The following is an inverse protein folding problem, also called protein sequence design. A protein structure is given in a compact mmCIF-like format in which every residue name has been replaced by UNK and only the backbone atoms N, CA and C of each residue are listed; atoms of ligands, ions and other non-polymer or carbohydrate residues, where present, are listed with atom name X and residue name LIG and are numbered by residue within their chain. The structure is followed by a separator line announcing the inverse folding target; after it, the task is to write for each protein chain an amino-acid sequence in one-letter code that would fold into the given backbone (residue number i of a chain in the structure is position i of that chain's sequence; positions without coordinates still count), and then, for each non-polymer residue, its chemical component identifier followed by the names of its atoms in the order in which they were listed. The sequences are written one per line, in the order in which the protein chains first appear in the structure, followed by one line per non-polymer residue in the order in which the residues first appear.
data_IF_151638211364
#
_entry.id   IF_151638211364
#
_cell.length_a   1.000
_cell.length_b   1.000
_cell.length_c   1.000
_cell.angle_alpha   90.00
_cell.angle_beta   90.00
_cell.angle_gamma   90.00
#
_symmetry.space_group_name_H-M   'P 1'
#
loop_
_entity.id
_entity.type
_entity.pdbx_description
1 polymer ?
#
# COMPACT_ATOMS: atom_id res chain seq x y z
N UNK A 1 13.35 -19.29 -9.40
CA UNK A 1 12.27 -18.33 -9.32
C UNK A 1 11.80 -18.08 -7.50
N UNK A 2 11.34 -19.35 -7.31
CA UNK A 2 10.60 -19.63 -6.11
C UNK A 2 11.38 -19.06 -5.13
N UNK A 3 12.69 -19.38 -5.04
CA UNK A 3 13.85 -19.03 -3.73
C UNK A 3 14.41 -17.52 -4.19
N UNK A 4 14.25 -17.22 -5.53
CA UNK A 4 14.40 -15.45 -5.42
C UNK A 4 13.19 -15.05 -4.52
N UNK A 5 11.83 -15.23 -5.22
CA UNK A 5 11.09 -14.82 -4.28
C UNK A 5 11.06 -14.87 -2.87
N UNK A 6 11.14 -15.96 -2.13
CA UNK A 6 11.35 -16.19 -0.67
C UNK A 6 12.45 -15.50 0.17
N UNK A 7 13.49 -14.91 -1.19
CA UNK A 7 14.56 -14.17 -0.71
C UNK A 7 13.83 -12.53 -0.58
N UNK A 8 12.97 -12.61 -1.38
CA UNK A 8 12.78 -10.69 -1.58
C UNK A 8 11.22 -10.01 -0.98
N UNK A 9 10.85 -11.31 0.00
CA UNK A 9 9.59 -11.33 0.76
C UNK A 9 11.01 -11.38 2.25
N UNK A 10 11.20 -12.13 2.68
CA UNK A 10 12.76 -11.99 3.56
C UNK A 10 13.01 -10.61 3.87
N UNK A 11 13.98 -9.98 2.47
CA UNK A 11 14.20 -8.60 2.58
C UNK A 11 13.20 -8.16 2.97
N UNK A 12 11.92 -7.59 2.65
CA UNK A 12 10.79 -6.82 2.58
C UNK A 12 10.67 -6.99 3.95
N UNK A 13 10.45 -8.05 4.96
CA UNK A 13 10.18 -7.99 6.23
C UNK A 13 11.67 -7.50 7.13
N UNK A 14 12.25 -7.58 6.48
CA UNK A 14 14.01 -7.12 6.91
C UNK A 14 13.99 -5.46 7.28
N UNK A 15 13.00 -5.25 6.19
CA UNK A 15 13.35 -3.45 6.18
C UNK A 15 12.49 -3.07 6.95
N UNK A 16 11.03 -3.63 6.59
CA UNK A 16 9.91 -3.19 7.32
C UNK A 16 10.25 -3.37 9.10
N UNK A 17 10.73 -4.42 9.62
CA UNK A 17 11.17 -4.63 11.39
C UNK A 17 12.27 -3.46 11.55
N UNK A 18 13.42 -2.75 10.39
CA UNK A 18 14.33 -2.49 10.77
C UNK A 18 13.64 -1.03 10.60
N UNK A 19 12.82 -0.45 9.72
CA UNK A 19 12.45 1.05 9.31
C UNK A 19 11.99 1.14 10.60
N UNK A 20 10.79 0.22 11.36
CA UNK A 20 10.43 0.55 12.54
C UNK A 20 10.61 0.76 13.50
N UNK A 21 12.10 0.22 14.05
CA UNK A 21 12.93 0.24 15.39
C UNK A 21 13.30 1.48 14.97
N UNK A 22 13.89 1.69 13.69
CA UNK A 22 14.40 3.42 13.30
C UNK A 22 13.78 4.72 13.59
N UNK A 23 12.75 4.20 13.02
CA UNK A 23 11.86 5.67 13.19
C UNK A 23 10.82 5.68 14.38
N UNK A 24 10.79 4.45 15.33
CA UNK A 24 10.41 4.53 16.46
C UNK A 24 11.47 4.90 17.34
N UNK A 25 12.49 4.47 17.45
CA UNK A 25 13.75 5.09 18.30
C UNK A 25 14.01 6.40 17.70
N UNK A 26 13.95 7.20 16.57
CA UNK A 26 14.13 8.32 16.13
C UNK A 26 12.98 9.26 16.84
N UNK A 27 11.93 8.98 16.44
CA UNK A 27 10.81 10.11 16.50
C UNK A 27 10.07 9.70 17.90
N UNK A 28 10.08 8.56 18.42
CA UNK A 28 9.58 8.08 19.49
C UNK A 28 7.49 8.27 19.49
N UNK A 29 7.39 7.97 18.21
CA UNK A 29 6.13 8.44 18.22
C UNK A 29 4.58 7.21 18.81
N UNK A 30 3.68 7.56 18.78
CA UNK A 30 2.62 6.66 18.86
C UNK A 30 1.86 5.36 17.97
N UNK A 31 2.28 3.87 19.11
CA UNK A 31 1.89 2.95 18.58
C UNK A 31 0.68 2.84 18.41
N UNK A 32 -0.41 3.57 19.29
CA UNK A 32 -1.51 3.83 19.03
C UNK A 32 -2.23 4.18 17.09
N UNK A 33 -1.52 4.91 17.24
CA UNK A 33 -1.56 6.17 15.75
C UNK A 33 -0.87 5.15 14.55
N UNK A 34 0.00 4.62 14.92
CA UNK A 34 0.74 3.44 13.82
C UNK A 34 -0.08 2.41 13.89
N UNK A 35 -0.93 2.21 14.78
CA UNK A 35 -1.79 0.58 14.28
C UNK A 35 -3.04 1.63 13.79
N UNK A 36 -3.55 2.42 14.12
CA UNK A 36 -4.70 3.49 12.99
C UNK A 36 -4.10 3.87 11.81
N UNK A 37 -2.86 4.09 11.74
CA UNK A 37 -2.28 4.33 9.87
C UNK A 37 -2.45 2.98 9.55
N UNK A 38 -1.79 1.69 10.29
CA UNK A 38 -1.88 0.41 9.52
C UNK A 38 -4.02 -0.15 9.38
N UNK A 39 -4.68 0.23 10.04
CA UNK A 39 -5.77 0.18 9.77
C UNK A 39 -6.51 1.08 8.93
N UNK A 40 -6.31 2.05 9.06
CA UNK A 40 -6.53 3.18 7.99
C UNK A 40 -5.92 3.31 6.22
N UNK A 41 -5.12 2.34 6.20
CA UNK A 41 -5.20 1.61 4.54
C UNK A 41 -5.93 0.75 4.21
N UNK A 42 -6.02 -0.74 5.26
CA UNK A 42 -6.18 -2.08 5.30
C UNK A 42 -7.54 -1.93 5.27
N UNK A 43 -8.46 -1.30 6.28
CA UNK A 43 -9.70 -1.59 6.10
C UNK A 43 -10.51 -0.86 4.94
N UNK A 44 -10.23 0.76 4.41
CA UNK A 44 -10.64 1.43 3.38
C UNK A 44 -10.66 0.59 2.08
N UNK A 45 -9.50 -0.12 2.00
CA UNK A 45 -8.97 -0.62 0.59
C UNK A 45 -9.79 -1.84 0.47
N UNK A 46 -9.78 -2.35 1.69
CA UNK A 46 -10.53 -4.24 1.24
C UNK A 46 -12.14 -3.81 1.58
N UNK A 47 -12.66 -2.82 1.88
CA UNK A 47 -14.42 -2.71 2.15
C UNK A 47 -14.66 -1.46 1.23
N UNK A 48 -13.99 -0.79 0.66
CA UNK A 48 -14.63 0.16 -0.28
C UNK A 48 -13.94 0.05 -1.58
N UNK A 49 -12.70 0.55 -1.66
CA UNK A 49 -11.69 0.81 -2.77
C UNK A 49 -11.80 -0.69 -3.23
N UNK A 50 -11.38 -1.78 -3.03
CA UNK A 50 -11.35 -3.36 -3.83
C UNK A 50 -12.75 -3.72 -4.13
N UNK A 51 -14.00 -3.39 -3.39
CA UNK A 51 -15.18 -3.70 -4.28
C UNK A 51 -15.69 -3.00 -5.23
N UNK A 52 -15.37 -1.84 -5.53
CA UNK A 52 -15.58 -0.87 -6.54
C UNK A 52 -14.56 -1.09 -7.49
N UNK A 53 -13.49 -1.33 -7.07
CA UNK A 53 -12.70 -1.59 -8.14
C UNK A 53 -12.89 -2.57 -8.75
N UNK A 54 -13.22 -4.06 -7.95
CA UNK A 54 -13.97 -4.98 -8.51
C UNK A 54 -15.45 -5.09 -10.05
N UNK A 55 -16.27 -3.89 -9.56
CA UNK A 55 -17.71 -3.69 -9.87
C UNK A 55 -16.83 -2.85 -11.53
N UNK A 56 -15.88 -1.92 -11.44
CA UNK A 56 -15.66 -0.90 -12.16
C UNK A 56 -14.62 -1.78 -13.23
N UNK A 57 -13.28 -2.67 -12.61
CA UNK A 57 -12.59 -3.20 -13.92
C UNK A 57 -13.22 -4.34 -14.50
N UNK A 58 -14.27 -5.13 -14.03
CA UNK A 58 -15.01 -6.17 -14.64
C UNK A 58 -15.54 -5.54 -15.48
N UNK A 59 -16.21 -4.56 -15.80
CA UNK A 59 -17.15 -3.46 -16.65
C UNK A 59 -16.27 -3.04 -17.69
N UNK A 60 -15.54 -1.97 -17.31
CA UNK A 60 -14.57 -1.13 -18.03
C UNK A 60 -13.02 -1.24 -18.13
N UNK A 61 -12.92 -2.25 -17.47
CA UNK A 61 -11.04 -2.40 -17.68
C UNK A 61 -10.64 -3.36 -18.68
N UNK A 62 -11.50 -3.96 -19.63
CA UNK A 62 -10.91 -3.92 -21.18
C UNK A 62 -11.02 -3.04 -21.79
N UNK A 63 -11.79 -1.88 -21.67
CA UNK A 63 -11.43 -0.91 -22.27
C UNK A 63 -10.20 -0.39 -23.07
N UNK A 64 -9.92 -0.05 -22.18
CA UNK A 64 -7.96 0.78 -22.22
C UNK A 64 -7.42 0.37 -21.45
N UNK A 65 -6.19 -0.08 -20.59
CA UNK A 65 -4.71 0.28 -20.25
C UNK A 65 -4.73 1.69 -19.67
N UNK A 66 -4.41 2.64 -20.53
CA UNK A 66 -4.89 4.18 -19.45
C UNK A 66 -5.89 4.43 -18.61
N UNK A 67 -7.12 3.71 -18.95
CA UNK A 67 -8.49 3.80 -18.44
C UNK A 67 -8.12 3.15 -16.82
N UNK A 68 -7.41 1.68 -16.73
CA UNK A 68 -7.55 1.19 -15.57
C UNK A 68 -5.92 1.92 -14.42
N UNK A 69 -5.08 2.45 -15.40
CA UNK A 69 -3.92 3.26 -14.44
C UNK A 69 -4.59 4.78 -13.93
N UNK A 70 -5.58 5.23 -14.64
CA UNK A 70 -5.81 6.80 -14.28
C UNK A 70 -6.88 6.68 -13.25
N UNK A 71 -8.27 5.65 -13.70
CA UNK A 71 -9.05 4.99 -12.91
C UNK A 71 -8.17 4.86 -11.45
N UNK A 72 -7.73 3.80 -10.92
CA UNK A 72 -6.82 3.11 -10.20
C UNK A 72 -6.10 4.53 -9.33
N UNK A 73 -5.32 4.96 -10.35
CA UNK A 73 -4.51 6.10 -9.54
C UNK A 73 -5.84 7.27 -8.76
N UNK A 74 -6.82 7.75 -9.18
CA UNK A 74 -7.72 8.60 -8.78
C UNK A 74 -8.59 7.79 -8.20
N UNK A 75 -9.00 6.47 -7.95
CA UNK A 75 -9.54 5.59 -6.89
C UNK A 75 -9.08 5.50 -5.45
N UNK A 76 -7.57 5.00 -5.46
CA UNK A 76 -6.94 5.15 -4.41
C UNK A 76 -6.35 6.47 -3.57
N UNK A 77 -6.11 7.13 -4.26
CA UNK A 77 -6.15 8.64 -3.89
C UNK A 77 -7.41 8.83 -3.32
N UNK A 78 -8.66 9.00 -3.71
CA UNK A 78 -9.73 9.36 -3.32
C UNK A 78 -10.06 8.52 -1.85
N UNK A 79 -9.89 7.28 -1.69
CA UNK A 79 -10.12 6.62 -0.89
C UNK A 79 -8.92 6.24 0.20
N UNK A 80 -7.86 6.80 -0.08
CA UNK A 80 -6.73 6.59 1.10
C UNK A 80 -6.47 8.32 1.34
N UNK A 81 -6.35 9.57 0.64
CA UNK A 81 -6.60 10.37 1.09
C UNK A 81 -7.53 11.16 1.90
N UNK A 82 -8.46 10.22 1.82
CA UNK A 82 -9.99 10.91 2.46
C UNK A 82 -9.72 10.58 3.93
N UNK A 83 -9.53 9.05 3.80
CA UNK A 83 -9.38 8.25 5.54
C UNK A 83 -8.29 8.88 6.25
N UNK A 84 -7.26 9.27 5.48
CA UNK A 84 -6.01 10.26 5.94
C UNK A 84 -6.57 11.46 6.92
N UNK A 85 -7.05 12.46 5.66
CA UNK A 85 -7.64 13.58 6.29
C UNK A 85 -8.77 13.30 7.29
N UNK A 86 -9.58 12.81 7.08
CA UNK A 86 -10.38 12.34 8.23
C UNK A 86 -9.84 12.00 9.55
N UNK A 87 -8.69 11.13 9.64
CA UNK A 87 -8.24 10.75 11.29
C UNK A 87 -7.66 12.31 11.41
N UNK A 88 -6.82 12.69 10.91
CA UNK A 88 -6.21 13.79 11.51
C UNK A 88 -7.39 14.78 11.74
N UNK A 89 -8.52 15.26 10.71
CA UNK A 89 -9.34 16.14 11.10
C UNK A 89 -10.19 15.65 13.01
N UNK A 90 -10.17 14.26 13.20
CA UNK A 90 -10.85 13.92 14.40
C UNK A 90 -9.65 13.86 15.42
N UNK A 91 -8.56 13.49 15.23
CA UNK A 91 -7.13 13.65 16.24
C UNK A 91 -6.81 15.41 16.56
N UNK A 92 -7.39 16.10 15.59
CA UNK A 92 -6.98 17.81 15.81
C UNK A 92 -8.20 18.11 17.04
N UNK A 93 -9.62 17.70 16.85
CA UNK A 93 -10.60 17.92 17.76
C UNK A 93 -9.97 17.52 19.45
N UNK A 94 -9.66 16.59 19.22
CA UNK A 94 -9.03 15.96 20.88
C UNK A 94 -7.24 16.31 21.47
N UNK A 95 -6.81 16.70 20.50
CA UNK A 95 -5.09 16.97 20.94
C UNK A 95 -4.55 18.03 20.20
N UNK A 96 -3.67 19.12 20.44
CA UNK A 96 -2.61 19.52 19.36
C UNK A 96 -1.93 18.19 18.81
N UNK A 97 -2.03 18.44 17.35
CA UNK A 97 -0.88 17.95 16.13
C UNK A 97 0.40 17.61 16.58
N UNK A 98 1.51 16.75 16.45
CA UNK A 98 2.83 17.00 16.26
C UNK A 98 2.94 16.44 15.39
N UNK A 99 4.98 16.45 14.96
CA UNK A 99 5.19 15.80 13.89
C UNK A 99 5.38 14.71 13.82
N UNK A 100 5.93 13.83 15.04
CA UNK A 100 5.37 12.55 15.35
C UNK A 100 4.09 12.04 15.21
N UNK A 101 3.07 12.39 14.80
CA UNK A 101 1.95 11.76 14.29
C UNK A 101 2.09 11.69 13.01
N UNK A 102 2.55 12.57 12.21
CA UNK A 102 2.84 12.49 10.77
C UNK A 102 3.51 10.87 10.14
N UNK A 103 4.87 10.86 11.32
CA UNK A 103 5.33 9.74 11.08
C UNK A 103 4.71 8.32 11.48
N UNK A 104 4.06 8.13 12.54
CA UNK A 104 3.41 7.15 13.40
C UNK A 104 2.33 6.87 12.20
N UNK A 105 1.36 7.72 11.91
CA UNK A 105 0.20 6.83 10.97
C UNK A 105 0.47 6.98 9.38
N UNK A 106 2.20 7.87 9.02
CA UNK A 106 1.99 7.98 7.41
C UNK A 106 2.65 6.54 7.46
N UNK A 107 3.74 5.79 8.55
CA UNK A 107 4.47 4.73 8.20
C UNK A 107 3.59 4.08 8.73
N UNK A 108 2.64 3.34 9.18
CA UNK A 108 1.88 2.60 9.78
C UNK A 108 1.15 2.45 8.07
N UNK A 109 0.54 3.33 8.05
CA UNK A 109 -0.60 3.44 6.37
C UNK A 109 0.51 2.79 5.24
N UNK A 110 1.54 3.54 5.02
CA UNK A 110 2.50 3.08 4.05
C UNK A 110 2.89 1.40 4.59
N UNK A 111 3.25 1.06 5.42
CA UNK A 111 3.93 0.02 5.83
C UNK A 111 2.40 -1.47 5.55
N UNK A 112 1.51 -0.83 6.06
CA UNK A 112 0.14 -1.63 5.29
C UNK A 112 -0.02 -1.84 3.68
N UNK A 113 0.61 -0.81 3.39
CA UNK A 113 0.04 -1.12 1.67
C UNK A 113 1.64 -2.12 1.19
N UNK A 114 2.69 -1.60 1.87
CA UNK A 114 4.13 -2.50 1.59
C UNK A 114 3.76 -4.14 2.14
N UNK A 115 3.19 -4.43 2.96
CA UNK A 115 2.36 -5.71 3.25
C UNK A 115 1.63 -6.38 2.45
N UNK A 116 0.63 -5.78 1.88
CA UNK A 116 -0.50 -5.75 1.11
C UNK A 116 -0.01 -5.76 -0.33
N UNK A 117 0.53 -5.03 -0.81
CA UNK A 117 0.70 -5.32 -2.26
C UNK A 117 2.03 -5.57 -2.64
N UNK A 118 3.29 -5.51 -1.93
CA UNK A 118 4.45 -5.93 -1.81
C UNK A 118 5.07 -7.74 -1.44
N UNK A 119 4.33 -7.51 -0.09
CA UNK A 119 4.57 -9.40 0.51
C UNK A 119 3.43 -10.07 0.39
N UNK A 120 2.18 -10.19 0.40
CA UNK A 120 1.36 -10.45 -0.26
C UNK A 120 1.18 -10.87 -1.64
N UNK A 121 1.54 -9.93 -2.49
CA UNK A 121 1.93 -9.82 -4.23
C UNK A 121 3.19 -10.86 -4.72
N UNK A 122 3.97 -11.21 -3.75
CA UNK A 122 5.22 -12.16 -4.25
C UNK A 122 4.47 -13.31 -3.57
N UNK A 123 4.11 -13.41 -2.50
CA UNK A 123 3.27 -14.75 -1.89
C UNK A 123 2.34 -15.10 -2.78
N UNK A 124 1.79 -14.16 -3.75
CA UNK A 124 0.87 -15.04 -4.82
C UNK A 124 1.53 -15.57 -6.24
N UNK A 125 2.52 -14.65 -6.27
CA UNK A 125 3.41 -15.38 -7.02
C UNK A 125 4.16 -16.14 -7.39
N UNK A 126 4.17 -17.32 -6.14
CA UNK A 126 4.92 -18.12 -5.08
C UNK A 126 3.77 -19.15 -5.41
N UNK A 127 2.73 -19.05 -4.98
CA UNK A 127 1.54 -19.84 -5.42
C UNK A 127 1.21 -20.31 -6.51
N UNK A 128 1.29 -19.34 -7.60
CA UNK A 128 0.62 -19.22 -8.67
C UNK A 128 1.52 -20.11 -9.60
N UNK A 129 3.05 -20.02 -9.41
CA UNK A 129 4.21 -20.90 -9.65
C UNK A 129 4.35 -22.33 -9.28
N UNK A 130 3.75 -22.48 -7.84
CA UNK A 130 3.70 -23.73 -7.51
C UNK A 130 2.60 -24.65 -8.28
N UNK A 131 1.28 -23.90 -8.52
CA UNK A 131 -0.01 -24.53 -9.32
C UNK A 131 0.36 -24.73 -10.96
N UNK A 132 1.33 -24.09 -11.03
CA UNK A 132 2.11 -24.57 -12.37
C UNK A 132 2.88 -25.81 -12.69
N UNK A 133 3.74 -26.06 -11.54
CA UNK A 133 4.45 -26.96 -11.58
C UNK A 133 3.85 -28.34 -11.24
N UNK A 134 2.86 -28.04 -10.16
CA UNK A 134 1.71 -29.20 -9.73
C UNK A 134 1.36 -29.74 -11.43
N UNK A 135 0.90 -28.51 -12.42
CA UNK A 135 -0.14 -29.10 -13.23
C UNK A 135 -1.53 -28.78 -12.93
N UNK A 136 -1.47 -27.65 -11.88
CA UNK A 136 -3.00 -27.29 -12.07
C UNK A 136 -3.10 -25.69 -12.52
N UNK A 137 -2.17 -25.26 -13.28
CA UNK A 137 -2.10 -23.93 -14.40
C UNK A 137 -3.69 -23.73 -14.67
N UNK A 138 -4.90 -24.82 -15.34
CA UNK A 138 -6.34 -24.60 -15.82
C UNK A 138 -7.01 -24.20 -14.69
N UNK A 139 -6.85 -24.64 -13.38
CA UNK A 139 -7.63 -23.92 -12.29
C UNK A 139 -7.60 -22.28 -11.94
N UNK A 140 -6.57 -21.51 -12.73
CA UNK A 140 -6.20 -20.24 -12.22
C UNK A 140 -6.67 -20.03 -13.46
N UNK A 141 -6.54 -18.11 -13.17
CA UNK A 141 -7.31 -17.20 -13.83
C UNK A 141 -5.85 -17.47 -15.03
N UNK A 142 -5.83 -17.15 -16.42
CA UNK A 142 -4.90 -17.41 -17.50
C UNK A 142 -4.41 -15.97 -17.25
N UNK A 143 -4.58 -14.71 -17.10
CA UNK A 143 -4.00 -13.29 -16.42
C UNK A 143 -2.92 -13.69 -15.61
N UNK A 144 -2.97 -14.40 -14.46
CA UNK A 144 -1.94 -14.47 -13.33
C UNK A 144 -1.19 -15.44 -13.84
N UNK A 145 -1.54 -16.76 -14.34
CA UNK A 145 -0.42 -17.51 -14.92
C UNK A 145 0.71 -17.20 -15.97
N UNK A 146 -0.07 -16.50 -17.14
CA UNK A 146 0.53 -15.31 -17.94
C UNK A 146 1.52 -14.29 -17.20
N UNK A 147 1.11 -13.33 -16.08
CA UNK A 147 1.95 -12.93 -15.40
C UNK A 147 3.08 -13.40 -14.92
N UNK A 148 2.96 -14.65 -13.85
CA UNK A 148 3.63 -15.22 -13.59
C UNK A 148 5.02 -15.57 -14.53
N UNK A 149 4.86 -16.50 -15.53
CA UNK A 149 5.51 -16.66 -16.71
C UNK A 149 6.33 -15.73 -17.08
N UNK A 150 5.83 -14.36 -17.22
CA UNK A 150 6.65 -13.30 -17.83
C UNK A 150 7.68 -12.37 -16.58
N UNK A 151 7.22 -12.82 -15.55
CA UNK A 151 7.92 -12.50 -13.87
C UNK A 151 9.69 -13.11 -13.96
N UNK A 152 10.48 -11.49 -13.92
CA UNK A 152 12.16 -11.48 -14.45
C UNK A 152 12.33 -10.91 -12.69
N UNK A 153 13.59 -11.74 -12.50
CA UNK A 153 14.43 -11.29 -11.57
C UNK A 153 14.25 -9.88 -11.32
N UNK A 154 14.38 -9.21 -12.36
CA UNK A 154 14.47 -7.46 -12.27
C UNK A 154 13.46 -6.91 -12.45
N UNK A 155 12.24 -7.27 -12.57
CA UNK A 155 10.85 -7.27 -12.27
C UNK A 155 10.49 -7.28 -10.87
N UNK A 156 10.72 -8.41 -10.16
CA UNK A 156 11.09 -7.92 -8.50
C UNK A 156 11.35 -7.23 -8.24
N UNK A 157 12.91 -6.96 -8.58
CA UNK A 157 13.86 -6.15 -7.98
C UNK A 157 13.10 -4.37 -7.97
N UNK A 158 12.45 -4.23 -9.04
CA UNK A 158 11.85 -2.79 -9.16
C UNK A 158 10.68 -2.76 -8.77
N UNK A 159 9.98 -4.29 -8.62
CA UNK A 159 8.72 -3.95 -7.61
C UNK A 159 8.77 -3.76 -6.03
N UNK A 160 10.44 -4.11 -5.29
CA UNK A 160 10.58 -3.74 -3.80
C UNK A 160 10.85 -2.23 -4.22
N UNK A 161 11.78 -1.84 -4.99
CA UNK A 161 11.87 -0.64 -5.10
C UNK A 161 10.78 0.35 -5.07
N UNK A 162 9.79 0.67 -5.75
CA UNK A 162 8.73 0.95 -6.28
C UNK A 162 8.05 1.21 -4.77
N UNK A 163 7.49 -0.39 -4.01
CA UNK A 163 7.64 -0.25 -2.76
C UNK A 163 8.14 0.60 -1.15
N UNK A 164 9.39 0.45 -1.77
CA UNK A 164 10.00 1.33 -1.23
C UNK A 164 9.77 2.91 -1.32
N UNK A 165 9.40 3.27 -2.18
CA UNK A 165 9.28 4.49 -2.98
C UNK A 165 7.81 5.18 -2.17
N UNK A 166 7.10 3.85 -2.70
CA UNK A 166 5.72 4.04 -1.83
C UNK A 166 5.78 4.51 -0.74
N UNK A 167 6.44 3.50 0.23
CA UNK A 167 6.13 3.82 1.77
C UNK A 167 7.08 5.79 2.16
N UNK A 168 7.91 6.00 1.40
CA UNK A 168 8.40 7.01 2.04
C UNK A 168 7.22 8.13 1.23
N UNK A 169 6.79 7.87 0.27
CA UNK A 169 5.68 8.66 -0.17
C UNK A 169 4.21 8.81 1.13
N UNK A 170 3.93 7.68 1.38
CA UNK A 170 2.99 7.59 2.06
C UNK A 170 2.91 8.23 3.25
N UNK A 171 4.33 8.41 3.76
CA UNK A 171 4.69 9.53 4.92
C UNK A 171 4.77 10.69 4.48
N UNK A 172 4.99 11.32 3.24
CA UNK A 172 4.98 12.62 2.81
C UNK A 172 3.30 12.71 2.74
N UNK A 173 2.58 11.89 1.80
CA UNK A 173 1.06 12.74 1.88
C UNK A 173 0.97 12.85 3.20
N UNK A 174 0.93 12.17 4.29
CA UNK A 174 0.20 12.34 5.58
C UNK A 174 0.88 13.25 6.15
N UNK A 175 2.27 13.91 5.37
CA UNK A 175 2.42 15.35 5.42
C UNK A 175 1.61 16.33 5.23
N UNK A 176 1.10 16.26 4.41
CA UNK A 176 0.48 17.55 3.46
C UNK A 176 -0.81 16.92 3.91
N UNK A 177 -1.93 16.47 4.03
CA UNK A 177 -3.13 16.12 4.94
C UNK A 177 -2.96 17.00 6.56
N UNK A 178 -1.77 16.46 7.03
CA UNK A 178 -1.53 17.11 8.18
C UNK A 178 -1.57 18.64 8.05
N UNK A 179 -0.75 19.30 6.91
CA UNK A 179 -1.04 20.81 6.96
C UNK A 179 -1.93 21.16 6.69
N UNK A 180 -2.68 20.42 6.13
CA UNK A 180 -4.10 20.68 5.42
C UNK A 180 -5.31 21.15 6.72
N UNK A 181 -5.22 20.00 7.63
CA UNK A 181 -6.06 20.06 8.63
C UNK A 181 -5.31 21.02 9.24
N UNK A 182 -3.95 21.26 9.71
CA UNK A 182 -3.26 22.32 11.28
C UNK A 182 -3.70 23.63 10.64
N UNK A 183 -3.61 23.87 9.09
CA UNK A 183 -3.47 25.28 9.07
C UNK A 183 -5.00 25.81 8.22
N UNK A 184 -6.14 25.22 8.40
CA UNK A 184 -7.45 25.07 7.80
C UNK A 184 -7.78 25.32 6.69
N UNK A 185 -6.87 25.13 5.20
CA UNK A 185 -6.75 25.00 4.04
C UNK A 185 -7.04 24.12 3.04
N UNK A 186 -7.96 24.09 2.58
CA UNK A 186 -8.62 22.57 2.06
C UNK A 186 -7.88 23.17 0.60
N UNK A 187 -7.27 24.05 0.19
CA UNK A 187 -6.09 23.60 -1.13
C UNK A 187 -4.89 23.20 -0.97
N UNK A 188 -4.34 22.33 0.40
CA UNK A 188 -3.54 21.31 0.24
C UNK A 188 -4.14 19.92 0.67
N UNK A 189 -5.66 19.73 0.35
CA UNK A 189 -6.01 18.38 0.07
C UNK A 189 -6.49 17.93 -1.57
N UNK A 190 -6.27 18.94 -2.37
CA UNK A 190 -6.94 18.79 -3.75
C UNK A 190 -5.36 19.21 -4.19
#
# INVERSE_FOLDING_TARGET
METFLFMAILTMLVIAVISFIVLKKRWQFSIKLFLVGLIGFALPVMMIEGPINALVLSSFGHSSKWFTIIYGGLMAGLVEETTRYLVFKVLAKKRSLMTSDIVAYGFGHGLSEFIFLGVMGLLTNIIVLQAIHSGQASQLPSTLVSQVNQLTGFAVVMSLFERLVALVLQVLLTAWDFLAVTKHRLSFYF
#
